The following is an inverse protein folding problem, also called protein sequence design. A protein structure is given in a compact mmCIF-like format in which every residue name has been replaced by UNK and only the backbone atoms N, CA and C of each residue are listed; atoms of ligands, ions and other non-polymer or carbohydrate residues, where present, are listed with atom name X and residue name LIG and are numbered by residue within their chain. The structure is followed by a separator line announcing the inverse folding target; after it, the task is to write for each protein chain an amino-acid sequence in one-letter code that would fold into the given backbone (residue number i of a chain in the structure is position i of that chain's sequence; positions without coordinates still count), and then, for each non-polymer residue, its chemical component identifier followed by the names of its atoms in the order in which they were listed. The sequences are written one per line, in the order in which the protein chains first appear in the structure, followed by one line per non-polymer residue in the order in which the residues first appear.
data_IF_253753241709
#
_entry.id   IF_253753241709
#
_cell.length_a   1.000
_cell.length_b   1.000
_cell.length_c   1.000
_cell.angle_alpha   90.00
_cell.angle_beta   90.00
_cell.angle_gamma   90.00
#
_symmetry.space_group_name_H-M   'P 1'
#
loop_
_entity.id
_entity.type
_entity.pdbx_description
1 polymer ?
#
# COMPACT_ATOMS: atom_id res chain seq x y z
N UNK A 1 -9.42 -1.19 -5.26
CA UNK A 1 -9.86 -3.00 -4.87
C UNK A 1 -9.20 -3.47 -3.69
N UNK A 2 -7.85 -3.23 -3.42
CA UNK A 2 -7.38 -3.18 -2.05
C UNK A 2 -7.65 -2.33 -0.62
N UNK A 3 -7.11 -1.12 -1.21
CA UNK A 3 -7.73 0.10 -0.70
C UNK A 3 -9.37 0.17 0.21
N UNK A 4 -10.12 0.05 -0.70
CA UNK A 4 -11.74 -0.15 -0.11
C UNK A 4 -12.07 -1.52 0.45
N UNK A 5 -11.19 -2.65 0.03
CA UNK A 5 -11.50 -4.07 0.96
C UNK A 5 -10.73 -3.60 2.31
N UNK A 6 -9.49 -3.35 2.66
CA UNK A 6 -8.91 -2.72 3.70
C UNK A 6 -9.93 -2.04 4.61
N UNK A 7 -10.53 -0.68 3.99
CA UNK A 7 -11.12 0.11 4.59
C UNK A 7 -12.31 -0.56 5.52
N UNK A 8 -13.26 -1.27 3.94
CA UNK A 8 -14.45 -1.69 4.94
C UNK A 8 -13.83 -2.79 5.93
N UNK A 9 -13.10 -3.77 5.72
CA UNK A 9 -12.75 -4.93 6.90
C UNK A 9 -12.24 -4.58 8.07
N UNK A 10 -11.67 -3.32 8.20
CA UNK A 10 -10.80 -2.79 9.19
C UNK A 10 -12.57 -2.09 10.36
N UNK A 11 -13.05 -1.27 9.53
CA UNK A 11 -14.56 -0.63 9.73
C UNK A 11 -15.13 -1.51 10.58
N UNK A 12 -15.39 -3.01 10.02
CA UNK A 12 -16.36 -3.86 10.55
C UNK A 12 -16.05 -4.24 11.81
N UNK A 13 -14.50 -4.43 11.40
CA UNK A 13 -13.86 -5.37 13.04
C UNK A 13 -14.47 -4.30 14.21
N UNK A 14 -14.35 -2.93 13.89
CA UNK A 14 -13.75 -1.64 15.19
C UNK A 14 -15.58 -1.60 15.59
N UNK A 15 -16.78 -1.33 14.17
CA UNK A 15 -17.92 -1.96 14.46
C UNK A 15 -18.81 -2.75 15.31
N UNK A 16 -17.79 -3.93 15.23
CA UNK A 16 -18.48 -5.39 15.88
C UNK A 16 -17.70 -5.26 17.10
N UNK A 17 -16.87 -4.39 17.25
CA UNK A 17 -16.28 -3.85 18.75
C UNK A 17 -16.89 -3.39 19.69
N UNK A 18 -17.47 -2.61 18.77
CA UNK A 18 -18.54 -1.46 19.28
C UNK A 18 -19.83 -2.10 19.77
N UNK A 19 -20.22 -2.88 19.22
CA UNK A 19 -21.63 -3.88 19.32
C UNK A 19 -21.12 -4.63 20.61
N UNK A 20 -20.36 -5.42 21.06
CA UNK A 20 -19.56 -5.80 21.75
C UNK A 20 -19.73 -5.07 23.26
N UNK A 21 -19.22 -3.59 23.14
CA UNK A 21 -19.38 -3.32 24.29
C UNK A 21 -20.51 -2.23 24.53
N UNK A 22 -21.48 -1.67 23.88
CA UNK A 22 -22.24 -0.72 24.19
C UNK A 22 -23.46 -1.50 23.74
N UNK A 23 -24.08 -2.26 22.77
CA UNK A 23 -25.09 -3.30 22.69
C UNK A 23 -25.41 -4.09 24.27
N UNK A 24 -24.65 -4.91 23.59
CA UNK A 24 -24.07 -6.44 24.32
C UNK A 24 -23.91 -6.08 25.90
N UNK A 25 -23.06 -5.14 26.04
CA UNK A 25 -22.57 -4.54 27.61
C UNK A 25 -21.17 -5.78 28.01
N UNK A 26 -20.76 -6.22 26.94
CA UNK A 26 -19.92 -7.59 27.42
C UNK A 26 -18.65 -7.24 27.46
N UNK A 27 -18.02 -6.34 28.20
CA UNK A 27 -16.76 -5.96 28.27
C UNK A 27 -16.53 -6.99 29.56
N UNK A 28 -14.96 -7.36 29.30
CA UNK A 28 -13.82 -7.93 29.56
C UNK A 28 -14.29 -9.34 29.61
N UNK A 29 -15.51 -9.72 28.54
CA UNK A 29 -15.72 -11.14 28.45
C UNK A 29 -14.69 -11.56 27.08
N UNK A 30 -14.64 -13.27 27.23
CA UNK A 30 -13.97 -13.73 26.21
C UNK A 30 -14.38 -13.33 24.91
N UNK A 31 -15.38 -12.96 24.82
CA UNK A 31 -15.70 -12.34 23.18
C UNK A 31 -15.59 -10.72 23.18
N UNK A 32 -15.73 -9.98 23.81
CA UNK A 32 -14.63 -8.67 24.05
C UNK A 32 -13.39 -8.72 23.53
N UNK A 33 -12.74 -10.18 23.78
CA UNK A 33 -10.88 -10.11 23.85
C UNK A 33 -11.04 -10.20 22.46
N UNK A 34 -11.87 -11.03 21.93
CA UNK A 34 -11.78 -11.38 20.68
C UNK A 34 -12.50 -10.71 19.31
N UNK A 35 -13.04 -9.66 20.06
CA UNK A 35 -12.98 -8.31 18.82
C UNK A 35 -12.05 -7.52 19.17
N UNK A 36 -11.45 -7.17 19.97
CA UNK A 36 -10.49 -6.24 20.48
C UNK A 36 -8.91 -6.79 19.43
N UNK A 37 -8.94 -8.01 19.28
CA UNK A 37 -7.78 -8.49 18.55
C UNK A 37 -8.54 -8.25 17.01
N UNK A 38 -9.68 -8.49 16.79
CA UNK A 38 -9.89 -7.96 15.12
C UNK A 38 -9.83 -6.50 14.87
N UNK A 39 -10.40 -5.91 15.77
CA UNK A 39 -9.98 -4.19 16.05
C UNK A 39 -8.42 -3.68 15.71
N UNK A 40 -7.92 -4.57 16.72
CA UNK A 40 -6.25 -4.09 16.49
C UNK A 40 -5.38 -4.28 15.52
N UNK A 41 -5.81 -5.96 14.68
CA UNK A 41 -5.34 -6.08 13.13
C UNK A 41 -5.90 -5.29 12.08
N UNK A 42 -7.06 -4.72 12.48
CA UNK A 42 -8.04 -3.61 11.49
C UNK A 42 -7.54 -2.34 11.49
N UNK A 43 -7.22 -1.38 13.08
CA UNK A 43 -6.29 -0.62 12.55
C UNK A 43 -5.12 0.18 11.67
N UNK A 44 -4.57 -1.00 11.49
CA UNK A 44 -3.57 -0.25 10.19
C UNK A 44 -3.86 -0.41 9.07
N UNK A 45 -4.88 -1.15 8.47
CA UNK A 45 -5.74 -1.25 7.02
C UNK A 45 -6.80 0.01 6.84
N UNK A 46 -7.70 -0.07 7.83
CA UNK A 46 -8.30 1.47 7.97
C UNK A 46 -7.78 2.95 8.34
N UNK A 47 -6.93 3.05 8.77
CA UNK A 47 -6.29 4.08 9.02
C UNK A 47 -5.07 4.74 8.65
N UNK A 48 -3.99 3.49 8.40
CA UNK A 48 -3.10 4.03 7.69
C UNK A 48 -3.07 3.54 6.01
N UNK A 49 -3.24 2.39 5.62
CA UNK A 49 -2.63 1.42 4.43
C UNK A 49 -4.06 2.05 3.56
N UNK A 50 -5.09 1.59 3.67
CA UNK A 50 -5.88 1.91 3.17
C UNK A 50 -6.34 3.72 2.39
N UNK A 51 -5.84 4.72 3.53
CA UNK A 51 -6.27 5.55 3.45
C UNK A 51 -4.69 6.07 2.87
N UNK A 52 -3.67 5.93 3.12
CA UNK A 52 -2.73 6.17 2.23
C UNK A 52 -2.15 5.66 0.40
N UNK A 53 -3.28 4.75 0.31
CA UNK A 53 -3.42 4.65 -1.72
C UNK A 53 -4.56 5.01 -2.23
N UNK A 54 -5.21 6.47 -1.66
CA UNK A 54 -5.75 7.27 -2.72
C UNK A 54 -4.27 8.06 -3.20
N UNK A 55 -4.00 8.93 -2.40
CA UNK A 55 -2.71 9.99 -2.61
C UNK A 55 -1.36 9.28 -3.39
N UNK A 56 -1.18 8.47 -3.11
CA UNK A 56 -0.55 6.88 -3.87
C UNK A 56 -0.90 6.67 -5.61
N UNK A 57 -2.01 6.99 -5.54
CA UNK A 57 -3.01 6.28 -7.12
C UNK A 57 -2.63 8.07 -7.77
N UNK A 58 -2.86 8.81 -7.47
CA UNK A 58 -3.49 10.07 -7.92
C UNK A 58 -1.93 10.60 -8.14
N UNK A 59 -1.12 10.78 -7.19
CA UNK A 59 0.31 11.09 -7.60
C UNK A 59 1.05 10.13 -8.45
N UNK A 60 1.10 8.98 -8.59
CA UNK A 60 1.58 8.16 -9.45
C UNK A 60 1.13 8.81 -11.10
N UNK A 61 -0.14 8.61 -11.16
CA UNK A 61 -0.76 8.54 -12.46
C UNK A 61 -0.75 10.15 -12.98
N UNK A 62 -0.73 11.25 -12.28
CA UNK A 62 0.02 12.59 -12.37
C UNK A 62 1.45 12.34 -12.95
N UNK A 63 2.32 12.17 -11.98
CA UNK A 63 3.79 12.33 -12.62
C UNK A 63 4.00 11.29 -13.50
N UNK A 64 2.86 10.24 -14.13
CA UNK A 64 3.31 9.71 -15.07
C UNK A 64 2.72 10.13 -16.44
N UNK A 65 1.41 11.11 -16.49
CA UNK A 65 0.72 11.97 -17.08
C UNK A 65 2.11 12.59 -17.88
N UNK A 66 3.10 13.65 -16.99
CA UNK A 66 4.27 14.21 -16.84
C UNK A 66 5.18 13.62 -17.49
N UNK A 67 5.77 13.06 -17.20
CA UNK A 67 7.01 12.09 -17.73
C UNK A 67 6.52 11.66 -19.17
N UNK A 68 5.58 11.38 -19.67
CA UNK A 68 4.56 11.04 -20.85
C UNK A 68 5.37 12.09 -21.94
N UNK A 69 4.40 13.25 -21.34
CA UNK A 69 4.38 14.51 -21.85
C UNK A 69 5.96 14.72 -22.50
N UNK A 70 6.92 15.55 -21.29
CA UNK A 70 8.12 15.28 -21.75
C UNK A 70 9.10 14.21 -22.74
N UNK A 71 8.66 13.38 -22.67
CA UNK A 71 9.30 12.44 -23.43
C UNK A 71 8.97 12.51 -25.33
N UNK A 72 7.20 13.00 -25.25
CA UNK A 72 6.97 13.60 -26.86
C UNK A 72 7.42 14.80 -27.02
N UNK A 73 7.48 15.54 -26.04
CA UNK A 73 7.95 17.01 -26.34
C UNK A 73 9.57 17.20 -26.60
N UNK A 74 10.27 15.91 -25.95
CA UNK A 74 11.38 16.45 -26.44
C UNK A 74 12.32 15.78 -28.07
N UNK A 75 12.17 16.65 -28.96
CA UNK A 75 13.12 16.60 -30.25
C UNK A 75 13.90 16.27 -30.08
N UNK A 76 15.03 16.33 -29.56
CA UNK A 76 16.67 15.75 -29.67
C UNK A 76 16.24 14.25 -29.46
N UNK A 77 16.54 13.53 -30.53
CA UNK A 77 16.57 12.14 -30.32
C UNK A 77 17.85 11.72 -29.69
N UNK A 78 19.18 12.18 -29.81
CA UNK A 78 20.28 11.64 -29.19
C UNK A 78 19.87 11.34 -27.63
N UNK A 79 19.09 12.61 -27.17
CA UNK A 79 19.41 13.05 -25.71
C UNK A 79 17.77 11.93 -25.28
N UNK A 80 17.06 12.24 -25.81
CA UNK A 80 15.67 11.03 -25.56
C UNK A 80 16.26 9.61 -25.25
N UNK A 81 17.14 9.03 -25.96
CA UNK A 81 17.50 7.86 -26.17
C UNK A 81 18.72 7.37 -25.09
N UNK A 82 19.20 8.56 -24.87
CA UNK A 82 20.40 8.31 -23.95
C UNK A 82 19.72 8.47 -22.10
N UNK A 83 18.93 9.20 -22.38
CA UNK A 83 17.95 9.14 -21.01
C UNK A 83 16.90 7.87 -20.88
N UNK A 84 16.30 7.55 -21.72
CA UNK A 84 15.63 6.28 -21.69
C UNK A 84 16.13 4.97 -21.71
N UNK A 85 17.93 5.28 -22.16
CA UNK A 85 18.36 4.36 -22.11
C UNK A 85 19.25 4.18 -20.20
N UNK A 86 19.18 5.41 -19.52
CA UNK A 86 19.66 5.23 -18.10
C UNK A 86 18.61 5.51 -17.11
N UNK A 87 17.45 5.59 -17.85
CA UNK A 87 16.25 5.60 -16.82
C UNK A 87 15.82 3.54 -16.64
N UNK A 88 15.68 3.40 -17.82
CA UNK A 88 15.32 1.44 -17.90
C UNK A 88 16.43 1.15 -16.94
N UNK A 89 17.74 1.41 -17.67
CA UNK A 89 19.17 0.77 -16.77
C UNK A 89 18.96 0.51 -15.05
N UNK A 90 18.28 1.78 -14.79
CA UNK A 90 18.39 1.84 -13.38
C UNK A 90 17.08 1.41 -12.85
N UNK A 91 16.22 0.81 -13.52
CA UNK A 91 14.56 0.58 -13.21
C UNK A 91 15.05 -1.11 -13.12
N UNK A 92 15.69 -1.33 -13.75
CA UNK A 92 16.68 -2.99 -14.20
C UNK A 92 17.31 -2.96 -12.86
N UNK A 93 18.01 -2.23 -12.36
CA UNK A 93 18.84 -2.52 -11.10
C UNK A 93 18.21 -2.74 -9.88
N UNK A 94 17.08 -1.99 -10.08
CA UNK A 94 16.08 -1.83 -8.83
C UNK A 94 15.22 -2.59 -8.63
N UNK A 95 14.38 -3.47 -9.98
CA UNK A 95 14.25 -4.80 -10.18
C UNK A 95 14.92 -5.70 -9.53
N UNK A 96 15.85 -6.36 -10.02
CA UNK A 96 17.22 -6.75 -9.57
C UNK A 96 17.39 -7.35 -8.29
N UNK A 97 17.35 -5.94 -7.59
CA UNK A 97 17.73 -5.45 -6.17
C UNK A 97 15.87 -5.80 -5.02
N UNK A 98 15.55 -5.63 -5.50
CA UNK A 98 14.20 -5.66 -4.93
C UNK A 98 13.28 -7.50 -5.06
N UNK A 99 13.81 -7.93 -5.99
CA UNK A 99 13.49 -9.30 -6.20
C UNK A 99 14.26 -10.32 -5.79
N UNK A 100 15.88 -10.08 -5.76
CA UNK A 100 17.06 -10.84 -4.99
C UNK A 100 18.14 -10.26 -4.31
N UNK A 101 18.12 -9.34 -3.46
CA UNK A 101 18.49 -8.26 -2.39
C UNK A 101 17.39 -8.65 -1.16
N UNK A 102 16.12 -8.90 -1.84
CA UNK A 102 15.49 -9.07 0.07
C UNK A 102 15.21 -10.46 0.08
N UNK A 103 15.38 -11.49 -0.68
CA UNK A 103 15.73 -12.75 -0.44
C UNK A 103 15.99 -13.19 0.86
N UNK A 104 15.47 -13.56 2.12
CA UNK A 104 15.35 -14.21 3.01
C UNK A 104 16.09 -15.22 3.02
N UNK A 105 17.41 -15.69 2.92
CA UNK A 105 18.18 -16.83 2.76
C UNK A 105 18.03 -17.44 4.59
N UNK A 106 17.44 -19.04 3.59
CA UNK A 106 16.73 -19.52 6.10
C UNK A 106 17.66 -20.09 6.41
N UNK A 107 18.70 -19.31 6.73
CA UNK A 107 20.00 -19.43 7.31
C UNK A 107 19.68 -18.88 9.11
N UNK A 108 18.73 -18.40 9.36
CA UNK A 108 18.21 -17.63 10.79
C UNK A 108 16.40 -18.23 11.35
N UNK A 109 16.32 -19.97 11.45
CA UNK A 109 15.45 -20.35 12.03
C UNK A 109 16.33 -21.20 13.49
#
# INVERSE_FOLDING_TARGET
FQAIFMANAGGCWDNAKKIVEVDLKQKNTPLHEATVVGDTVGDPFKDTSSVSLNPVIKFTTLFGLLSVEIAVTMQNVGLKLGLASLFFLIALVFVYRSFYGMRITGEKL
#
